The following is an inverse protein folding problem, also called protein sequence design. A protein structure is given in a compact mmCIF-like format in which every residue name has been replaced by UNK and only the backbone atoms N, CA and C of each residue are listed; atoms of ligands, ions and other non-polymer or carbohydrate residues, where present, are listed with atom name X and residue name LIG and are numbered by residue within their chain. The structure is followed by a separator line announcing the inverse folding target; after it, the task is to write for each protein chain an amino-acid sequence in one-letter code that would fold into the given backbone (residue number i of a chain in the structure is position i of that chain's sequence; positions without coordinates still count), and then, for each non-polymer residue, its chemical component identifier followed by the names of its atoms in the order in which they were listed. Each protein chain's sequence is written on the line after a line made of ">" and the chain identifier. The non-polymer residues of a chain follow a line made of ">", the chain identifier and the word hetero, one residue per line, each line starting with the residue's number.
data_IF_003245861167
#
_entry.id   IF_003245861167
#
_cell.length_a   1.000
_cell.length_b   1.000
_cell.length_c   1.000
_cell.angle_alpha   90.00
_cell.angle_beta   90.00
_cell.angle_gamma   90.00
#
_symmetry.space_group_name_H-M   'P 1'
#
loop_
_entity.id
_entity.type
_entity.pdbx_description
1 polymer ?
#
# COMPACT_ATOMS: atom_id res chain seq x y z
N UNK A 1 -49.53 -22.33 40.16
CA UNK A 1 -48.80 -21.94 39.00
C UNK A 1 -47.77 -21.73 37.94
N UNK A 2 -47.26 -22.74 37.13
CA UNK A 2 -46.59 -23.19 36.10
C UNK A 2 -46.82 -22.35 35.15
N UNK A 3 -46.04 -21.26 35.03
CA UNK A 3 -46.02 -20.64 33.08
C UNK A 3 -44.96 -20.93 32.40
N UNK A 4 -45.20 -21.73 31.68
CA UNK A 4 -44.47 -22.44 30.71
C UNK A 4 -44.76 -21.29 29.65
N UNK A 5 -43.45 -21.00 29.20
CA UNK A 5 -43.44 -19.88 28.01
C UNK A 5 -43.02 -20.90 26.75
N UNK A 6 -44.07 -21.75 26.22
CA UNK A 6 -44.01 -22.21 25.22
C UNK A 6 -43.22 -21.20 24.01
N UNK A 7 -41.91 -20.71 23.38
CA UNK A 7 -41.64 -20.09 22.49
C UNK A 7 -41.61 -21.01 20.82
N UNK A 8 -42.17 -20.85 20.48
CA UNK A 8 -43.03 -21.70 19.27
C UNK A 8 -41.27 -21.49 18.58
N UNK A 9 -41.47 -22.70 17.69
CA UNK A 9 -40.39 -22.89 16.60
C UNK A 9 -40.49 -22.08 15.62
N UNK A 10 -41.37 -21.16 15.46
CA UNK A 10 -41.47 -20.84 14.00
C UNK A 10 -40.75 -19.27 14.14
N UNK A 11 -40.74 -18.95 15.36
CA UNK A 11 -40.11 -16.96 15.35
C UNK A 11 -38.02 -17.51 15.10
N UNK A 12 -37.98 -18.84 15.40
CA UNK A 12 -36.43 -19.25 15.48
C UNK A 12 -36.10 -19.09 13.83
N UNK A 13 -36.95 -19.98 12.86
CA UNK A 13 -36.64 -20.18 11.42
C UNK A 13 -36.81 -18.91 10.93
N UNK A 14 -37.27 -17.83 10.91
CA UNK A 14 -37.71 -16.28 10.18
C UNK A 14 -36.69 -15.77 10.43
N UNK A 15 -35.63 -15.82 11.69
CA UNK A 15 -34.78 -14.78 11.97
C UNK A 15 -33.16 -15.37 10.91
N UNK A 16 -33.02 -16.69 10.76
CA UNK A 16 -32.24 -17.60 9.67
C UNK A 16 -32.37 -16.73 8.79
N UNK A 17 -33.53 -16.93 7.94
CA UNK A 17 -34.00 -16.27 6.59
C UNK A 17 -33.61 -14.99 6.31
N UNK A 18 -33.40 -14.17 7.64
CA UNK A 18 -33.57 -12.57 7.04
C UNK A 18 -32.00 -12.58 7.36
N UNK A 19 -31.05 -13.17 8.23
CA UNK A 19 -29.90 -13.30 8.58
C UNK A 19 -29.21 -13.67 6.70
N UNK A 20 -29.83 -14.42 6.27
CA UNK A 20 -29.09 -15.24 4.98
C UNK A 20 -29.27 -14.26 3.94
N UNK A 21 -30.54 -13.69 3.83
CA UNK A 21 -30.95 -12.47 2.54
C UNK A 21 -30.01 -11.34 2.84
N UNK A 22 -29.55 -11.21 4.20
CA UNK A 22 -28.89 -9.50 4.49
C UNK A 22 -27.33 -9.94 3.69
N UNK A 23 -26.74 -11.47 4.29
CA UNK A 23 -25.53 -11.56 3.57
C UNK A 23 -25.81 -12.08 2.15
N UNK A 24 -26.94 -12.39 1.72
CA UNK A 24 -26.62 -12.62 -0.37
C UNK A 24 -26.52 -11.17 -0.78
N UNK A 25 -27.46 -10.25 0.27
CA UNK A 25 -27.44 -8.58 -0.11
C UNK A 25 -26.04 -8.29 -0.23
N UNK A 26 -25.16 -8.32 0.49
CA UNK A 26 -23.72 -7.77 0.69
C UNK A 26 -22.99 -8.72 0.28
N UNK A 27 -23.33 -9.77 -0.37
CA UNK A 27 -22.31 -10.46 -1.45
C UNK A 27 -22.86 -10.19 -3.05
N UNK A 28 -23.51 -9.91 -3.14
CA UNK A 28 -24.43 -9.62 -4.23
C UNK A 28 -24.63 -8.41 -4.96
N UNK A 29 -24.20 -7.33 -4.11
CA UNK A 29 -23.92 -6.04 -5.01
C UNK A 29 -22.81 -6.51 -6.05
N UNK A 30 -23.26 -5.68 -6.92
CA UNK A 30 -22.66 -5.60 -8.18
C UNK A 30 -21.49 -3.98 -8.29
N UNK A 31 -20.28 -4.48 -7.62
CA UNK A 31 -19.18 -4.07 -7.79
C UNK A 31 -19.05 -3.58 -9.30
N UNK A 32 -20.49 -2.96 -10.29
CA UNK A 32 -19.93 -2.39 -11.16
C UNK A 32 -19.45 -0.79 -10.76
N UNK A 33 -18.43 -0.74 -10.44
CA UNK A 33 -17.79 0.49 -11.10
C UNK A 33 -16.05 -0.49 -10.90
N UNK A 34 -15.84 -1.17 -11.63
CA UNK A 34 -14.17 -1.12 -13.02
C UNK A 34 -14.13 0.30 -12.97
N UNK A 35 -13.38 1.31 -12.10
CA UNK A 35 -12.90 1.88 -12.93
C UNK A 35 -11.92 1.18 -13.45
N UNK A 36 -11.73 0.61 -14.42
CA UNK A 36 -10.91 0.60 -15.69
C UNK A 36 -9.67 1.46 -15.31
N UNK A 37 -8.72 1.65 -14.11
CA UNK A 37 -8.34 1.78 -13.99
C UNK A 37 -7.48 0.98 -15.10
N UNK A 38 -6.90 1.54 -16.40
CA UNK A 38 -6.42 1.08 -17.54
C UNK A 38 -5.12 0.68 -16.74
N UNK A 39 -4.21 -0.43 -15.83
CA UNK A 39 -3.41 -1.11 -16.14
C UNK A 39 -2.82 -0.89 -17.63
N UNK A 40 -2.04 0.53 -17.67
CA UNK A 40 -1.51 1.45 -18.77
C UNK A 40 -0.39 -0.17 -18.69
N UNK A 41 -0.84 -0.42 -19.56
CA UNK A 41 0.42 -1.68 -19.93
C UNK A 41 1.47 -0.74 -20.33
N UNK A 42 2.44 -0.53 -19.79
CA UNK A 42 3.54 0.14 -20.40
C UNK A 42 4.29 -0.26 -21.15
N UNK A 43 3.97 -0.26 -22.49
CA UNK A 43 4.70 -0.59 -23.36
C UNK A 43 6.47 -0.41 -23.34
N UNK A 44 6.50 0.55 -22.52
CA UNK A 44 8.07 0.99 -22.02
C UNK A 44 8.89 0.60 -20.67
N UNK A 45 9.60 -0.26 -21.34
CA UNK A 45 10.48 -1.16 -19.62
C UNK A 45 11.01 0.18 -19.01
N UNK A 46 10.39 0.45 -17.83
CA UNK A 46 10.83 0.94 -17.02
C UNK A 46 12.47 1.59 -16.68
N UNK A 47 12.56 2.95 -16.47
CA UNK A 47 14.22 3.39 -16.27
C UNK A 47 14.43 2.76 -15.04
N UNK A 48 15.60 2.79 -14.11
CA UNK A 48 15.89 3.25 -12.85
C UNK A 48 15.09 4.83 -12.45
N UNK A 49 14.89 5.23 -13.48
CA UNK A 49 14.62 6.88 -13.04
C UNK A 49 12.97 6.60 -12.92
N UNK A 50 12.16 5.96 -13.81
CA UNK A 50 10.81 5.91 -13.62
C UNK A 50 10.76 5.09 -12.15
N UNK A 51 11.91 4.26 -11.95
CA UNK A 51 11.29 3.52 -10.96
C UNK A 51 11.11 3.98 -9.58
N UNK A 52 12.58 5.07 -9.50
CA UNK A 52 12.38 6.36 -8.06
C UNK A 52 11.12 6.87 -8.18
N UNK A 53 10.64 7.43 -9.20
CA UNK A 53 9.43 7.81 -9.36
C UNK A 53 8.29 7.18 -9.07
N UNK A 54 8.23 6.35 -9.31
CA UNK A 54 7.01 5.61 -8.89
C UNK A 54 7.10 4.77 -6.95
N UNK A 55 8.38 5.30 -7.04
CA UNK A 55 8.78 4.95 -5.48
C UNK A 55 8.09 6.65 -4.56
N UNK A 56 8.80 7.38 -5.28
CA UNK A 56 8.41 8.85 -4.75
C UNK A 56 6.36 8.69 -4.88
N UNK A 57 5.89 8.27 -5.67
CA UNK A 57 3.95 8.24 -6.11
C UNK A 57 3.59 7.43 -5.34
N UNK A 58 3.94 6.44 -4.85
CA UNK A 58 3.21 5.41 -3.90
C UNK A 58 3.62 6.23 -2.72
N UNK A 59 4.42 6.80 -2.18
CA UNK A 59 4.95 7.69 -0.80
C UNK A 59 3.75 8.63 -0.64
N UNK A 60 3.89 9.34 -1.98
CA UNK A 60 2.94 10.38 -1.68
C UNK A 60 1.46 9.75 -1.24
N UNK A 61 1.21 8.94 -2.03
CA UNK A 61 -0.17 7.93 -2.11
C UNK A 61 -0.40 7.79 -0.06
N UNK A 62 1.08 6.82 0.29
CA UNK A 62 1.40 6.20 1.04
C UNK A 62 0.66 7.19 2.53
N UNK A 63 1.10 8.85 2.16
CA UNK A 63 0.81 9.79 3.05
C UNK A 63 -0.37 10.38 2.91
N UNK A 64 -1.36 10.37 1.67
CA UNK A 64 -2.45 10.97 1.79
C UNK A 64 -3.47 9.69 2.04
N UNK A 65 -3.12 8.43 2.10
CA UNK A 65 -4.18 7.35 2.72
C UNK A 65 -4.14 7.91 4.36
N UNK A 66 -2.55 7.72 4.94
CA UNK A 66 -2.90 7.94 6.18
C UNK A 66 -3.33 9.21 6.76
N UNK A 67 -3.56 10.40 6.20
CA UNK A 67 -3.86 11.26 6.62
C UNK A 67 -3.20 12.24 7.39
N UNK A 68 -1.46 11.99 6.79
CA UNK A 68 -0.25 12.14 7.48
C UNK A 68 -0.11 14.06 6.59
N UNK A 69 -0.02 14.89 6.99
CA UNK A 69 0.19 16.30 6.84
C UNK A 69 1.36 17.31 7.10
N UNK A 70 1.92 18.14 6.56
CA UNK A 70 3.06 19.26 6.85
C UNK A 70 3.18 19.29 8.25
N UNK A 71 2.20 19.92 8.80
CA UNK A 71 2.22 19.88 10.57
C UNK A 71 2.12 18.59 11.11
N UNK A 72 2.15 17.34 10.67
CA UNK A 72 2.07 15.87 11.42
C UNK A 72 3.56 15.60 12.07
N UNK A 73 3.83 15.29 13.51
CA UNK A 73 4.58 15.01 13.34
C UNK A 73 5.73 13.98 13.01
N UNK A 74 7.17 13.98 13.39
CA UNK A 74 7.90 13.39 12.66
C UNK A 74 7.95 11.55 12.53
N UNK A 75 7.06 11.35 13.81
CA UNK A 75 7.00 10.07 13.96
C UNK A 75 5.44 9.10 13.19
N UNK A 76 4.64 9.93 12.72
CA UNK A 76 3.54 9.27 12.42
C UNK A 76 4.38 8.91 10.94
N UNK A 77 5.27 9.86 10.19
CA UNK A 77 5.79 9.87 9.14
C UNK A 77 6.73 8.59 8.84
N UNK A 78 7.85 8.24 10.05
CA UNK A 78 8.03 7.01 10.49
C UNK A 78 7.47 5.59 10.34
N UNK A 79 6.37 5.73 11.02
CA UNK A 79 5.36 4.87 10.75
C UNK A 79 4.67 4.09 9.27
N UNK A 80 5.58 4.74 7.91
CA UNK A 80 4.66 4.63 6.87
C UNK A 80 5.42 3.75 6.32
N UNK A 81 5.10 2.92 5.74
CA UNK A 81 6.06 1.63 4.99
C UNK A 81 7.34 2.31 3.75
N UNK A 82 8.75 1.83 4.32
CA UNK A 82 9.33 2.29 3.52
C UNK A 82 10.04 3.79 4.15
N UNK A 83 9.44 4.21 4.70
CA UNK A 83 10.15 5.65 5.47
C UNK A 83 11.54 5.33 5.82
N UNK A 84 12.50 6.09 5.26
CA UNK A 84 13.90 6.18 5.84
C UNK A 84 14.79 4.79 5.19
N UNK A 85 13.86 3.95 4.57
CA UNK A 85 14.99 2.94 3.70
C UNK A 85 14.50 3.42 2.29
N UNK A 86 13.36 3.88 1.71
CA UNK A 86 13.20 4.02 0.25
C UNK A 86 13.11 5.36 -0.06
N UNK A 87 12.38 6.02 0.77
CA UNK A 87 12.21 7.63 0.78
C UNK A 87 12.37 8.24 1.95
N UNK A 88 12.43 9.44 2.60
CA UNK A 88 12.46 10.09 3.34
C UNK A 88 11.56 11.08 3.03
N UNK A 89 10.81 11.73 4.05
CA UNK A 89 10.40 13.72 4.21
C UNK A 89 11.83 14.26 3.57
N UNK A 90 11.27 15.05 2.51
CA UNK A 90 11.94 16.10 2.26
C UNK A 90 12.07 17.30 3.12
N UNK A 91 13.52 17.95 3.31
CA UNK A 91 12.99 19.57 3.86
C UNK A 91 13.15 20.41 2.82
N UNK A 92 13.31 21.83 3.12
CA UNK A 92 13.15 22.74 2.00
C UNK A 92 14.30 23.57 2.16
N UNK A 93 15.49 23.76 1.29
CA UNK A 93 16.40 23.88 1.82
C UNK A 93 16.48 25.92 2.18
N UNK A 94 15.75 26.28 2.00
CA UNK A 94 15.14 27.76 1.83
C UNK A 94 14.86 28.17 3.40
N UNK A 95 13.98 27.08 3.67
CA UNK A 95 12.84 27.76 4.52
C UNK A 95 12.81 26.41 6.15
N UNK A 96 13.69 25.97 5.81
CA UNK A 96 13.91 24.96 6.93
C UNK A 96 12.47 24.12 6.94
N UNK A 97 12.00 23.98 5.94
CA UNK A 97 10.03 23.78 6.42
C UNK A 97 10.54 22.63 5.51
N UNK A 98 9.70 21.73 6.48
CA UNK A 98 9.34 20.32 6.03
C UNK A 98 8.29 20.53 4.77
N UNK A 99 8.79 19.63 3.71
CA UNK A 99 7.81 19.86 2.71
C UNK A 99 6.32 18.60 2.70
N UNK A 100 5.44 18.46 1.52
CA UNK A 100 4.68 17.49 1.41
C UNK A 100 5.28 16.48 0.55
N UNK A 101 6.16 16.77 -0.40
CA UNK A 101 6.69 15.76 -1.33
C UNK A 101 7.57 14.90 -0.77
N UNK A 102 7.56 13.44 -1.00
CA UNK A 102 8.62 12.32 -0.29
C UNK A 102 9.81 12.40 -1.65
N UNK A 103 11.40 12.34 -0.91
CA UNK A 103 12.21 11.95 -1.87
C UNK A 103 12.80 10.49 -2.02
N UNK A 104 12.27 9.86 -2.94
CA UNK A 104 12.91 8.88 -3.01
C UNK A 104 14.65 8.43 -3.53
N UNK A 105 15.20 7.88 -2.86
CA UNK A 105 17.00 7.92 -2.41
C UNK A 105 16.98 7.19 -3.81
N UNK A 106 18.41 7.93 -4.51
CA UNK A 106 19.12 7.56 -5.12
C UNK A 106 19.53 5.73 -5.23
N UNK A 107 20.31 4.82 -6.31
CA UNK A 107 20.84 4.43 -5.98
C UNK A 107 22.30 4.18 -5.13
N UNK A 108 22.57 3.34 -4.47
CA UNK A 108 23.79 3.47 -3.63
C UNK A 108 24.41 2.10 -3.24
N UNK A 109 25.64 2.22 -2.54
CA UNK A 109 26.21 1.15 -2.15
C UNK A 109 25.01 0.15 -1.20
N UNK A 110 24.04 0.88 -0.14
CA UNK A 110 22.82 0.49 0.57
C UNK A 110 21.64 0.37 -0.08
N UNK A 111 21.66 0.98 -1.66
CA UNK A 111 19.86 0.83 -1.86
C UNK A 111 20.16 0.73 -3.15
N UNK A 112 19.75 -0.36 -3.82
CA UNK A 112 20.04 -1.49 -5.01
C UNK A 112 19.02 -1.26 -5.73
N UNK A 113 18.70 -0.87 -7.31
CA UNK A 113 17.54 -1.25 -8.10
C UNK A 113 17.92 -2.42 -9.23
N UNK A 114 17.20 -3.66 -8.98
CA UNK A 114 17.76 -4.51 -9.85
C UNK A 114 16.68 -5.06 -10.84
N UNK A 115 16.93 -5.15 -11.72
CA UNK A 115 15.73 -5.75 -12.63
C UNK A 115 15.56 -7.53 -12.97
N UNK A 116 14.54 -7.59 -12.52
CA UNK A 116 14.44 -9.36 -12.87
C UNK A 116 13.11 -9.81 -14.11
N UNK A 117 14.40 -10.05 -15.28
CA UNK A 117 13.68 -10.46 -16.53
C UNK A 117 12.97 -11.04 -16.87
N UNK A 118 12.76 -12.28 -15.90
CA UNK A 118 11.63 -13.07 -16.02
C UNK A 118 10.33 -13.26 -15.10
N UNK A 119 10.65 -12.14 -14.48
CA UNK A 119 9.16 -11.67 -13.86
C UNK A 119 8.98 -10.11 -14.37
N UNK A 120 9.36 -9.43 -14.72
CA UNK A 120 9.37 -8.25 -15.31
C UNK A 120 8.99 -6.97 -14.02
N UNK A 121 9.55 -7.28 -13.02
CA UNK A 121 9.93 -6.80 -11.85
C UNK A 121 11.03 -6.11 -11.42
N UNK A 122 11.23 -4.89 -10.92
CA UNK A 122 12.28 -4.01 -10.35
C UNK A 122 12.01 -4.66 -8.96
N UNK A 123 13.17 -5.18 -8.48
CA UNK A 123 13.41 -5.22 -6.94
C UNK A 123 14.17 -4.31 -6.37
N UNK A 124 13.98 -3.76 -5.70
CA UNK A 124 14.57 -2.07 -4.75
C UNK A 124 14.39 -2.96 -3.26
N UNK A 125 16.08 -3.00 -3.29
CA UNK A 125 16.49 -3.22 -1.96
C UNK A 125 17.32 -2.52 -1.43
N UNK A 126 17.05 -2.38 0.20
CA UNK A 126 17.61 -1.34 1.08
C UNK A 126 18.37 -1.68 2.35
N UNK A 127 19.50 -1.79 2.55
CA UNK A 127 20.03 -2.07 3.52
C UNK A 127 20.89 -1.26 4.24
N UNK A 128 19.71 0.06 4.16
CA UNK A 128 19.87 1.70 4.73
C UNK A 128 20.27 1.92 6.26
N UNK A 129 21.25 1.42 6.41
CA UNK A 129 21.13 1.18 8.18
C UNK A 129 20.90 2.39 9.13
N UNK A 130 19.49 3.21 9.00
CA UNK A 130 19.05 4.34 9.70
C UNK A 130 17.83 4.03 10.71
N UNK A 131 17.66 2.70 10.72
CA UNK A 131 16.67 2.69 11.69
C UNK A 131 16.68 0.99 12.49
N UNK A 132 17.02 0.19 11.57
CA UNK A 132 16.77 -0.92 12.58
C UNK A 132 17.91 -2.19 11.85
N UNK A 133 18.72 -3.63 11.73
CA UNK A 133 19.26 -4.30 11.06
C UNK A 133 18.80 -5.26 10.30
N UNK A 134 17.95 -4.34 9.38
CA UNK A 134 17.15 -5.50 8.58
C UNK A 134 17.53 -4.72 7.22
N UNK A 135 17.00 -6.41 6.07
CA UNK A 135 16.95 -5.60 4.69
C UNK A 135 15.49 -5.49 4.28
N UNK A 136 15.38 -4.35 4.15
CA UNK A 136 14.06 -4.47 3.45
C UNK A 136 13.71 -4.23 1.90
N UNK A 137 13.48 -5.04 1.05
CA UNK A 137 13.03 -4.98 0.01
C UNK A 137 11.27 -4.75 -0.63
N UNK A 138 11.01 -3.90 -1.83
CA UNK A 138 10.06 -3.59 -2.60
C UNK A 138 10.29 -4.14 -4.00
N UNK A 139 9.02 -4.83 -4.29
CA UNK A 139 8.77 -5.18 -5.77
C UNK A 139 8.06 -4.08 -6.36
N UNK A 140 8.45 -3.64 -7.79
CA UNK A 140 7.81 -2.98 -8.55
C UNK A 140 7.61 -3.42 -9.73
N UNK A 141 6.58 -3.37 -9.91
CA UNK A 141 5.68 -4.44 -11.36
C UNK A 141 6.18 -3.41 -13.08
N UNK A 142 6.81 -4.19 -13.34
CA UNK A 142 7.16 -2.85 -15.09
C UNK A 142 5.82 -2.23 -15.65
N UNK A 143 5.18 -3.60 -16.09
CA UNK A 143 4.34 -2.89 -16.38
C UNK A 143 3.21 -1.68 -15.98
N UNK A 144 2.79 -2.06 -14.66
CA UNK A 144 2.16 -0.92 -13.89
C UNK A 144 2.97 -0.06 -12.97
N UNK A 145 3.85 -0.38 -12.61
CA UNK A 145 5.06 0.71 -11.59
C UNK A 145 4.24 0.28 -9.78
N UNK A 146 3.23 -0.66 -10.48
CA UNK A 146 2.82 -1.31 -9.04
C UNK A 146 3.67 -1.19 -7.56
N UNK A 147 3.87 -0.76 -7.06
CA UNK A 147 4.84 -1.12 -5.39
C UNK A 147 4.24 -2.19 -4.77
N UNK A 148 4.65 -3.41 -4.51
CA UNK A 148 4.95 -4.55 -3.63
C UNK A 148 5.28 -4.37 -2.24
N UNK A 149 5.09 -5.12 -1.02
CA UNK A 149 5.58 -5.39 0.08
C UNK A 149 6.67 -6.28 0.40
N UNK A 150 7.74 -6.82 0.53
CA UNK A 150 8.12 -8.13 0.62
C UNK A 150 9.60 -8.44 -0.56
N UNK A 151 10.10 -10.30 -0.38
CA UNK A 151 10.69 -10.55 -1.54
C UNK A 151 9.69 -11.42 -2.37
N UNK A 152 9.65 -11.50 -3.42
CA UNK A 152 9.81 -13.04 -4.19
C UNK A 152 9.22 -13.95 -3.37
N UNK A 153 8.57 -14.71 -3.14
CA UNK A 153 7.92 -15.91 -2.72
C UNK A 153 7.74 -16.01 -1.08
N UNK A 154 7.61 -14.45 -0.13
CA UNK A 154 7.47 -14.67 1.20
C UNK A 154 5.54 -14.43 1.33
#
# INVERSE_FOLDING_TARGET
>A
MRLLTNISIATLATSISALLLVLMMIVTEPWESEESVHERENTQELTETMVRYAIKNHASDLIKSAGVTEDSPSEEWRLLPGYGWFWIRQTSETEQKLTRYPLAHPASELLTYNYIKQDDIWLVTSDFMGLEREIKTWMIDDNTGKVTYGRPGD
#
